data_IF_491382465487
#
_entry.id   IF_491382465487
#
_cell.length_a   1.000
_cell.length_b   1.000
_cell.length_c   1.000
_cell.angle_alpha   90.00
_cell.angle_beta   90.00
_cell.angle_gamma   90.00
#
_symmetry.space_group_name_H-M   'P 1'
#
loop_
_entity.id
_entity.type
_entity.pdbx_description
1 polymer ?
#
# COMPACT_ATOMS: atom_id res chain seq x y z
N UNK A 1 1.95 71.81 -41.53
CA UNK A 1 1.28 70.92 -40.89
C UNK A 1 1.75 69.53 -40.43
N UNK A 2 2.76 69.37 -39.19
CA UNK A 2 3.23 68.36 -38.81
C UNK A 2 2.21 66.61 -38.31
N UNK A 3 2.48 65.95 -39.16
CA UNK A 3 1.68 64.56 -38.78
C UNK A 3 3.05 63.73 -37.79
N UNK A 4 2.98 63.76 -36.52
CA UNK A 4 3.36 62.85 -35.85
C UNK A 4 2.93 61.11 -35.69
N UNK A 5 3.71 60.33 -35.49
CA UNK A 5 4.24 59.01 -35.65
C UNK A 5 3.65 57.98 -33.94
N UNK A 6 2.72 57.16 -34.38
CA UNK A 6 2.60 56.34 -33.26
C UNK A 6 3.13 55.00 -33.50
N UNK A 7 4.33 54.31 -32.70
CA UNK A 7 4.65 53.23 -33.28
C UNK A 7 3.89 52.40 -32.03
N UNK A 8 3.20 51.57 -32.01
CA UNK A 8 2.92 50.40 -30.81
C UNK A 8 3.59 49.58 -30.72
N UNK A 9 4.74 49.55 -29.76
CA UNK A 9 5.22 47.76 -29.20
C UNK A 9 4.10 47.24 -28.39
N UNK A 10 3.93 46.27 -28.21
CA UNK A 10 3.40 45.70 -27.71
C UNK A 10 4.21 44.16 -27.10
N UNK A 11 4.51 44.58 -25.65
CA UNK A 11 5.03 43.84 -24.67
C UNK A 11 4.96 42.41 -25.11
N UNK A 12 5.03 41.16 -25.44
CA UNK A 12 4.47 39.88 -24.87
C UNK A 12 4.90 39.55 -23.33
N UNK A 13 4.09 39.49 -22.88
CA UNK A 13 4.38 39.89 -20.72
C UNK A 13 4.08 38.10 -20.87
N UNK A 14 4.84 37.00 -19.78
CA UNK A 14 5.18 35.95 -19.69
C UNK A 14 4.16 34.85 -19.44
N UNK A 15 3.86 33.87 -19.63
CA UNK A 15 3.11 32.79 -18.85
C UNK A 15 3.91 32.00 -18.54
N UNK A 16 4.71 32.57 -17.22
CA UNK A 16 5.56 31.46 -16.38
C UNK A 16 4.18 30.15 -16.05
N UNK A 17 4.85 29.12 -16.00
CA UNK A 17 3.52 28.16 -15.89
C UNK A 17 4.13 28.00 -14.37
N UNK A 18 3.49 28.49 -13.40
CA UNK A 18 3.55 27.94 -12.02
C UNK A 18 3.62 26.44 -11.55
N UNK A 19 4.43 25.59 -11.64
CA UNK A 19 4.19 24.58 -11.33
C UNK A 19 3.96 24.55 -9.46
N UNK A 20 3.30 24.66 -8.77
CA UNK A 20 2.99 24.60 -7.80
C UNK A 20 3.42 23.31 -7.05
N UNK A 21 4.62 23.95 -6.12
CA UNK A 21 4.83 22.63 -5.58
C UNK A 21 3.97 22.07 -4.99
N UNK A 22 3.71 20.66 -5.43
CA UNK A 22 2.88 19.70 -4.50
C UNK A 22 3.78 19.33 -3.14
N UNK A 23 3.11 20.30 -2.20
CA UNK A 23 3.66 19.47 -0.86
C UNK A 23 3.62 18.29 -0.51
N UNK A 24 4.70 17.15 -0.47
CA UNK A 24 5.01 15.62 -0.10
C UNK A 24 3.97 16.06 0.96
N UNK A 25 3.03 14.85 0.98
CA UNK A 25 2.13 14.54 2.40
C UNK A 25 2.76 13.74 3.30
N UNK A 26 3.70 14.42 4.35
CA UNK A 26 4.38 13.30 5.33
C UNK A 26 3.93 12.14 5.36
N UNK A 27 4.38 10.79 6.15
CA UNK A 27 3.97 9.78 6.16
C UNK A 27 3.61 9.66 7.55
N UNK A 28 2.61 8.48 8.12
CA UNK A 28 2.42 8.55 9.40
C UNK A 28 3.75 7.66 9.81
N UNK A 29 4.52 7.44 10.73
CA UNK A 29 5.75 7.31 11.44
C UNK A 29 5.16 5.53 11.64
N UNK A 30 6.72 4.61 11.39
CA UNK A 30 6.20 3.47 11.53
C UNK A 30 6.21 3.04 12.85
N UNK A 31 6.10 3.41 13.83
CA UNK A 31 6.00 2.96 15.59
C UNK A 31 3.96 3.13 15.41
N UNK A 32 3.35 3.81 14.80
CA UNK A 32 2.24 4.50 14.96
C UNK A 32 2.13 3.36 13.48
N UNK A 33 2.14 3.29 12.92
CA UNK A 33 1.61 1.87 11.77
C UNK A 33 2.18 0.68 12.44
N UNK A 34 3.03 0.56 13.16
CA UNK A 34 3.20 -0.83 14.40
C UNK A 34 2.05 -1.12 15.07
N UNK A 35 1.21 -0.06 15.37
CA UNK A 35 -0.12 -0.13 16.43
C UNK A 35 -1.16 -1.10 15.56
N UNK A 36 -1.10 -1.03 14.08
CA UNK A 36 -2.35 -1.80 13.42
C UNK A 36 -1.57 -3.01 12.84
N UNK A 37 -0.33 -3.78 13.03
CA UNK A 37 -0.17 -4.68 12.62
C UNK A 37 -0.99 -5.90 13.28
N UNK A 38 -1.50 -6.93 13.02
CA UNK A 38 -1.80 -8.02 13.78
C UNK A 38 -1.54 -8.23 15.61
N UNK A 39 -2.01 -8.53 16.15
CA UNK A 39 -1.70 -9.24 17.80
C UNK A 39 -2.35 -10.54 18.04
N UNK A 40 -3.48 -10.91 17.15
CA UNK A 40 -3.78 -12.12 17.39
C UNK A 40 -2.97 -13.34 17.44
N UNK A 41 -2.87 -14.48 17.56
CA UNK A 41 -2.07 -15.73 17.81
C UNK A 41 -2.98 -16.29 16.83
N UNK A 42 -1.75 -16.92 15.77
CA UNK A 42 -1.85 -18.28 15.23
C UNK A 42 -1.46 -19.54 15.58
N UNK A 43 -2.52 -20.29 16.47
CA UNK A 43 -1.77 -21.87 16.24
C UNK A 43 -0.73 -22.38 15.60
N UNK A 44 0.45 -22.58 16.55
CA UNK A 44 1.37 -23.23 16.02
C UNK A 44 2.25 -21.91 15.50
N UNK A 45 2.20 -21.34 15.58
CA UNK A 45 2.99 -20.09 14.59
C UNK A 45 3.74 -19.20 15.75
N UNK A 46 4.94 -18.83 15.83
CA UNK A 46 4.96 -17.67 16.80
C UNK A 46 5.56 -16.64 16.47
N UNK A 47 4.53 -15.57 17.01
CA UNK A 47 4.96 -14.06 16.50
C UNK A 47 6.05 -13.53 16.83
N UNK A 48 7.08 -12.79 15.86
CA UNK A 48 8.30 -12.54 16.16
C UNK A 48 8.05 -10.82 16.85
N UNK A 49 9.17 -9.85 16.68
CA UNK A 49 9.06 -8.72 17.42
C UNK A 49 8.55 -7.85 16.10
N UNK A 50 7.77 -6.50 16.14
CA UNK A 50 7.93 -6.04 14.78
C UNK A 50 8.78 -5.30 14.76
N UNK A 51 8.99 -4.79 13.36
CA UNK A 51 10.05 -4.04 12.44
C UNK A 51 9.19 -2.71 12.18
N UNK A 52 10.08 -2.30 11.58
CA UNK A 52 9.81 -0.98 10.82
C UNK A 52 10.48 0.31 10.81
N UNK A 53 10.48 1.19 9.64
CA UNK A 53 11.41 2.56 9.24
C UNK A 53 10.81 3.45 9.00
N UNK A 54 11.01 4.34 9.06
CA UNK A 54 10.37 5.64 8.74
C UNK A 54 11.93 6.94 8.12
N UNK A 55 11.41 6.97 6.67
CA UNK A 55 13.09 7.42 6.18
C UNK A 55 12.08 8.94 5.59
N UNK A 56 12.98 9.93 5.54
CA UNK A 56 12.38 11.31 4.63
C UNK A 56 13.75 12.03 4.12
N UNK A 57 13.85 12.34 3.07
CA UNK A 57 15.09 12.28 2.12
C UNK A 57 13.99 13.35 1.09
N UNK A 58 15.05 15.05 0.46
CA UNK A 58 14.66 15.61 -0.88
C UNK A 58 13.00 15.73 -0.69
N UNK A 59 12.17 16.11 0.37
CA UNK A 59 10.50 16.35 0.73
C UNK A 59 10.12 14.87 0.50
N UNK A 60 10.31 13.86 0.06
CA UNK A 60 9.97 12.41 0.03
C UNK A 60 10.00 12.02 1.24
N UNK A 61 9.22 11.43 1.85
CA UNK A 61 8.88 10.37 2.97
C UNK A 61 8.18 9.21 2.48
N UNK A 62 8.95 7.97 3.33
CA UNK A 62 8.72 6.64 3.59
C UNK A 62 8.49 5.57 4.94
N UNK A 63 7.19 5.10 4.76
CA UNK A 63 7.11 4.59 6.50
C UNK A 63 6.92 3.39 6.40
N UNK A 64 7.04 2.57 6.69
CA UNK A 64 6.57 0.76 7.14
C UNK A 64 7.06 0.39 8.25
N UNK A 65 6.47 -0.63 8.66
CA UNK A 65 5.97 -1.36 9.74
C UNK A 65 5.65 -3.19 9.03
N UNK A 66 6.56 -3.65 9.66
CA UNK A 66 6.16 -5.30 9.30
C UNK A 66 6.15 -6.25 10.74
N UNK A 67 5.28 -7.12 10.64
CA UNK A 67 5.65 -8.06 12.04
C UNK A 67 5.77 -10.00 10.85
N UNK A 68 6.53 -10.56 11.51
CA UNK A 68 6.55 -12.01 10.60
C UNK A 68 6.18 -12.61 12.10
N UNK A 69 5.27 -14.27 11.42
CA UNK A 69 4.75 -15.11 12.16
C UNK A 69 5.50 -16.43 11.18
N UNK A 70 6.35 -17.44 12.42
CA UNK A 70 6.92 -18.60 11.74
C UNK A 70 5.85 -19.78 12.60
N UNK A 71 6.15 -20.88 11.45
CA UNK A 71 5.61 -21.85 12.27
C UNK A 71 6.96 -23.10 11.44
N UNK A 72 8.06 -23.28 12.51
CA UNK A 72 8.94 -23.84 12.43
C UNK A 72 8.81 -24.96 10.88
N UNK A 73 10.69 -24.90 10.24
CA UNK A 73 10.53 -25.16 9.12
C UNK A 73 10.57 -23.96 8.18
N UNK A 74 10.14 -24.03 6.75
CA UNK A 74 10.15 -22.93 5.95
C UNK A 74 8.58 -22.27 5.73
N UNK A 75 8.23 -22.08 6.43
CA UNK A 75 6.75 -21.92 6.67
C UNK A 75 6.49 -20.35 7.67
N UNK A 76 5.75 -19.60 7.02
CA UNK A 76 6.14 -18.05 7.35
C UNK A 76 4.86 -17.04 7.04
N UNK A 77 4.65 -16.51 7.64
CA UNK A 77 3.76 -15.17 7.38
C UNK A 77 4.34 -13.73 7.45
N UNK A 78 4.55 -12.92 6.91
CA UNK A 78 4.84 -11.82 6.18
C UNK A 78 3.86 -10.54 6.32
N UNK A 79 3.86 -9.87 7.35
CA UNK A 79 2.50 -8.86 7.51
C UNK A 79 2.88 -7.27 7.25
N UNK A 80 2.67 -6.73 6.21
CA UNK A 80 3.20 -5.07 6.26
C UNK A 80 2.47 -4.38 5.92
N UNK A 81 2.66 -3.27 6.29
CA UNK A 81 2.25 -2.06 6.16
C UNK A 81 2.93 -1.04 5.47
N UNK A 82 2.53 -0.46 4.54
CA UNK A 82 3.39 1.16 4.05
C UNK A 82 2.41 1.96 3.79
N UNK A 83 2.93 3.51 4.01
CA UNK A 83 2.81 4.32 3.83
C UNK A 83 3.30 5.27 2.69
N UNK A 84 2.35 5.31 1.56
CA UNK A 84 2.63 5.71 0.02
C UNK A 84 2.01 6.92 -0.05
N UNK A 85 1.88 8.03 0.70
CA UNK A 85 1.64 9.37 1.12
C UNK A 85 2.36 10.34 -0.09
N UNK A 86 3.56 9.83 -0.38
CA UNK A 86 4.26 10.44 -1.20
C UNK A 86 4.68 10.02 -2.80
N UNK A 87 3.91 8.97 -3.14
CA UNK A 87 3.71 8.20 -4.41
C UNK A 87 2.73 8.12 -5.32
N UNK A 88 2.31 9.87 -5.59
CA UNK A 88 1.32 10.01 -6.95
C UNK A 88 0.35 8.31 -7.79
N UNK A 89 1.46 8.27 -8.33
CA UNK A 89 0.96 7.30 -9.60
C UNK A 89 0.63 5.92 -9.06
N UNK A 90 1.04 5.73 -7.95
CA UNK A 90 0.68 4.25 -7.12
C UNK A 90 -0.85 4.21 -6.62
N UNK A 91 -1.05 5.79 -6.20
CA UNK A 91 -2.61 6.13 -5.57
C UNK A 91 -3.59 5.89 -7.16
N UNK A 92 -3.13 6.03 -7.91
CA UNK A 92 -4.01 5.86 -9.43
C UNK A 92 -4.32 4.55 -9.84
N UNK A 93 -3.29 3.80 -9.67
CA UNK A 93 -3.30 2.59 -10.16
C UNK A 93 -4.30 1.56 -9.06
N UNK A 94 -4.05 1.64 -7.87
CA UNK A 94 -4.97 1.41 -6.58
C UNK A 94 -6.43 1.44 -6.82
N UNK A 95 -6.57 2.91 -7.59
CA UNK A 95 -7.77 2.96 -7.32
C UNK A 95 -8.93 2.55 -8.99
N UNK A 96 -8.18 1.99 -9.55
CA UNK A 96 -8.38 0.89 -10.50
C UNK A 96 -9.01 -0.81 -9.97
N UNK A 97 -8.00 -1.26 -9.08
CA UNK A 97 -8.35 -2.58 -8.77
C UNK A 97 -9.83 -2.48 -7.91
N UNK A 98 -10.20 -1.75 -7.24
CA UNK A 98 -11.69 -1.95 -6.45
C UNK A 98 -12.70 -1.80 -7.56
N UNK A 99 -13.04 -0.98 -8.90
CA UNK A 99 -13.76 -0.93 -9.71
C UNK A 99 -14.04 -1.87 -10.87
N UNK A 100 -12.88 -3.08 -10.61
CA UNK A 100 -13.26 -4.37 -11.08
C UNK A 100 -13.29 -5.47 -10.28
N UNK A 101 -14.09 -6.06 -10.96
CA UNK A 101 -13.99 -7.91 -9.81
C UNK A 101 -13.47 -8.57 -10.87
N UNK A 102 -12.84 -9.60 -10.47
CA UNK A 102 -11.65 -10.61 -11.51
C UNK A 102 -11.56 -11.83 -10.17
N UNK A 103 -11.69 -12.80 -11.59
CA UNK A 103 -11.28 -14.25 -10.84
C UNK A 103 -10.93 -14.87 -11.78
N UNK A 104 -9.48 -15.40 -11.92
CA UNK A 104 -8.43 -16.26 -12.35
C UNK A 104 -7.93 -17.17 -11.89
N UNK A 105 -8.53 -18.43 -12.47
CA UNK A 105 -8.08 -19.62 -12.03
C UNK A 105 -6.83 -20.42 -13.09
N UNK A 106 -5.89 -20.83 -12.35
CA UNK A 106 -5.05 -22.48 -13.19
C UNK A 106 -5.12 -22.89 -12.54
N UNK A 107 -4.22 -24.06 -13.15
CA UNK A 107 -4.26 -25.69 -12.59
C UNK A 107 -3.34 -25.58 -11.33
N UNK A 108 -2.81 -24.28 -11.21
CA UNK A 108 -1.38 -24.44 -10.29
C UNK A 108 -2.33 -23.32 -8.52
N UNK A 109 -3.09 -22.72 -8.81
CA UNK A 109 -4.08 -21.77 -8.14
C UNK A 109 -4.75 -20.44 -8.57
N UNK A 110 -5.07 -19.87 -7.72
CA UNK A 110 -5.63 -18.52 -8.44
C UNK A 110 -5.43 -17.36 -7.66
N UNK A 111 -5.88 -16.77 -8.70
CA UNK A 111 -5.90 -14.73 -8.31
C UNK A 111 -7.37 -14.22 -8.26
N UNK A 112 -7.64 -13.41 -7.74
CA UNK A 112 -9.11 -12.71 -7.65
C UNK A 112 -9.13 -11.15 -6.68
N UNK A 113 -9.68 -10.65 -7.40
CA UNK A 113 -10.29 -9.62 -6.74
C UNK A 113 -10.95 -9.75 -5.03
N UNK A 114 -10.68 -9.28 -4.01
CA UNK A 114 -11.55 -8.94 -2.39
C UNK A 114 -11.68 -8.28 -1.81
N UNK A 115 -12.67 -8.43 -1.33
CA UNK A 115 -12.64 -6.62 -0.23
C UNK A 115 -13.32 -7.24 1.35
N UNK A 116 -12.17 -6.58 2.09
CA UNK A 116 -11.98 -7.29 3.39
C UNK A 116 -11.83 -6.10 4.19
N UNK A 117 -12.64 -5.93 5.17
CA UNK A 117 -13.11 -5.29 6.20
C UNK A 117 -13.90 -3.57 5.35
N UNK A 118 -14.47 -3.93 4.24
CA UNK A 118 -14.79 -2.60 3.21
C UNK A 118 -13.81 -2.55 2.15
N UNK A 119 -12.38 -3.19 2.72
CA UNK A 119 -11.11 -2.05 1.46
C UNK A 119 -11.05 -3.25 0.60
N UNK A 120 -10.68 -2.23 -1.04
CA UNK A 120 -10.38 -3.57 -1.87
C UNK A 120 -8.95 -3.81 -1.98
N UNK A 121 -8.87 -4.93 -2.80
CA UNK A 121 -7.41 -5.80 -3.22
C UNK A 121 -7.49 -7.07 -3.99
N UNK A 122 -6.73 -7.16 -3.63
CA UNK A 122 -6.10 -8.64 -4.15
C UNK A 122 -6.02 -9.92 -3.61
N UNK A 123 -6.34 -11.43 -3.55
CA UNK A 123 -6.22 -12.39 -2.84
C UNK A 123 -5.29 -13.21 -4.42
N UNK A 124 -4.22 -13.91 -3.76
CA UNK A 124 -3.98 -14.85 -4.96
C UNK A 124 -3.34 -16.40 -4.14
N UNK A 125 -3.61 -17.35 -4.03
CA UNK A 125 -2.97 -18.32 -3.62
C UNK A 125 -2.22 -19.30 -4.58
N UNK A 126 -1.37 -19.81 -4.83
CA UNK A 126 -0.35 -21.11 -5.54
C UNK A 126 0.05 -21.87 -4.57
N UNK A 127 0.16 -23.38 -5.82
CA UNK A 127 1.11 -24.50 -4.97
C UNK A 127 1.60 -24.84 -6.18
N UNK A 128 2.67 -25.08 -6.42
CA UNK A 128 3.62 -25.92 -7.10
C UNK A 128 3.82 -27.41 -6.71
N UNK A 129 4.57 -28.28 -7.35
CA UNK A 129 5.42 -29.09 -6.42
C UNK A 129 6.80 -28.66 -5.49
N UNK A 130 7.00 -27.71 -5.48
CA UNK A 130 8.16 -27.06 -4.76
C UNK A 130 7.67 -25.95 -4.33
N UNK A 131 7.21 -25.73 -4.52
CA UNK A 131 6.60 -24.28 -3.75
C UNK A 131 4.68 -24.24 -3.27
N UNK A 132 4.57 -23.38 -2.02
CA UNK A 132 3.20 -22.87 -1.69
C UNK A 132 2.92 -21.61 -1.36
N UNK A 133 2.63 -20.80 -1.49
CA UNK A 133 2.28 -19.48 -1.10
C UNK A 133 0.73 -18.59 -1.26
N UNK A 134 0.51 -17.82 -0.55
CA UNK A 134 -0.45 -17.37 -0.87
C UNK A 134 -0.18 -15.44 -0.19
N UNK A 135 -0.91 -14.90 -1.02
CA UNK A 135 -0.60 -13.37 -0.85
C UNK A 135 -2.20 -12.56 -0.72
N UNK A 136 -2.36 -11.71 0.26
CA UNK A 136 -3.43 -10.73 0.26
C UNK A 136 -3.09 -9.34 0.44
N UNK A 137 -2.78 -8.40 -0.49
CA UNK A 137 -2.72 -7.22 -0.87
C UNK A 137 -4.12 -6.37 -0.85
N UNK A 138 -4.03 -5.60 0.26
CA UNK A 138 -5.61 -4.66 0.42
C UNK A 138 -5.23 -2.81 0.38
N UNK A 139 -5.49 -2.28 -0.38
CA UNK A 139 -5.78 -0.84 -0.34
C UNK A 139 -6.35 0.13 0.35
N UNK A 140 -5.78 0.82 1.76
CA UNK A 140 -6.52 1.63 2.34
C UNK A 140 -6.66 2.93 2.34
N UNK A 141 -7.82 3.63 1.99
CA UNK A 141 -7.71 5.20 1.70
C UNK A 141 -6.54 5.36 1.36
N UNK A 142 -6.60 4.86 -0.10
CA UNK A 142 -6.15 5.34 -1.34
C UNK A 142 -4.95 6.02 -0.59
N UNK A 143 -3.63 5.28 0.18
CA UNK A 143 -2.87 5.78 1.15
C UNK A 143 -1.97 4.29 1.72
N UNK A 144 -2.70 3.46 2.43
CA UNK A 144 -1.65 2.67 2.87
C UNK A 144 -1.76 1.59 2.27
N UNK A 145 -1.00 0.55 1.62
CA UNK A 145 -0.81 -1.13 1.37
C UNK A 145 -0.79 -1.88 2.39
N UNK A 146 -1.10 -2.83 2.86
CA UNK A 146 -1.73 -3.88 3.71
C UNK A 146 -1.25 -5.10 2.84
N UNK A 147 -0.03 -5.82 3.15
CA UNK A 147 0.40 -6.79 2.17
C UNK A 147 0.44 -7.87 3.29
N UNK A 148 -0.04 -9.42 2.97
CA UNK A 148 0.40 -10.34 3.74
C UNK A 148 0.47 -11.37 2.62
N UNK A 149 1.94 -12.07 2.95
CA UNK A 149 2.10 -13.25 2.66
C UNK A 149 2.76 -14.25 3.10
N UNK A 150 2.03 -15.33 2.85
CA UNK A 150 2.64 -17.02 3.26
C UNK A 150 3.72 -17.51 2.52
N UNK A 151 4.46 -17.89 3.05
CA UNK A 151 5.56 -18.76 2.46
C UNK A 151 5.49 -19.91 2.82
N UNK A 152 6.03 -21.30 1.83
CA UNK A 152 5.49 -22.39 2.64
C UNK A 152 3.93 -22.85 2.73
N UNK A 153 3.05 -22.00 2.86
CA UNK A 153 1.79 -22.42 2.71
C UNK A 153 0.79 -21.00 1.68
N UNK A 154 -0.10 -22.24 1.31
CA UNK A 154 -0.95 -22.04 -0.16
C UNK A 154 -3.21 -21.13 1.29
N UNK A 155 -2.47 -21.59 2.08
CA UNK A 155 -3.79 -21.81 2.89
C UNK A 155 -4.07 -19.92 3.12
N UNK A 156 -4.55 -19.30 2.26
CA UNK A 156 -5.26 -17.84 2.37
C UNK A 156 -5.90 -17.69 4.10
N UNK A 157 -6.34 -18.80 4.45
CA UNK A 157 -7.20 -18.24 5.92
C UNK A 157 -6.67 -18.03 6.75
N UNK A 158 -5.47 -18.55 6.88
CA UNK A 158 -4.40 -17.32 7.62
C UNK A 158 -4.13 -16.34 7.51
N UNK A 159 -4.20 -15.88 6.35
CA UNK A 159 -3.94 -14.02 6.04
C UNK A 159 -5.29 -13.77 6.65
N UNK A 160 -6.32 -14.45 6.13
CA UNK A 160 -7.32 -13.51 6.63
C UNK A 160 -7.72 -13.31 8.21
N UNK A 161 -7.62 -14.47 9.02
CA UNK A 161 -7.35 -14.36 10.23
C UNK A 161 -6.79 -13.10 11.19
N UNK A 162 -5.24 -13.12 10.31
CA UNK A 162 -4.59 -11.45 10.92
C UNK A 162 -5.74 -10.30 10.20
N UNK A 163 -5.61 -10.51 9.08
CA UNK A 163 -6.35 -9.38 8.61
C UNK A 163 -7.43 -9.08 9.81
N UNK A 164 -8.82 -9.98 9.91
CA UNK A 164 -9.35 -9.57 10.88
C UNK A 164 -9.38 -8.46 12.11
N UNK A 165 -7.96 -8.64 12.48
CA UNK A 165 -7.44 -8.13 13.70
C UNK A 165 -7.18 -6.87 13.38
N UNK A 166 -6.91 -6.50 12.56
CA UNK A 166 -6.03 -5.31 12.01
C UNK A 166 -7.23 -3.95 11.84
N UNK A 167 -6.86 -2.97 12.72
CA UNK A 167 -8.10 -2.16 12.75
C UNK A 167 -8.16 -1.30 11.33
N UNK A 168 -8.15 -1.63 10.24
CA UNK A 168 -8.36 -1.13 8.98
C UNK A 168 -9.02 0.25 8.80
N UNK A 169 -9.90 0.61 9.40
CA UNK A 169 -10.64 1.58 9.20
C UNK A 169 -10.00 2.70 9.95
N UNK A 170 -9.35 2.25 11.55
CA UNK A 170 -8.54 3.34 12.51
C UNK A 170 -7.20 3.78 11.29
N UNK A 171 -6.90 2.65 10.64
CA UNK A 171 -5.34 2.84 9.92
C UNK A 171 -5.86 3.96 8.92
N UNK A 172 -6.99 4.04 7.97
CA UNK A 172 -7.46 5.03 6.88
C UNK A 172 -7.72 6.57 7.72
N UNK A 173 -7.62 6.65 9.12
CA UNK A 173 -7.88 8.15 9.24
C UNK A 173 -6.88 8.12 9.80
N UNK A 174 -5.39 7.81 9.86
CA UNK A 174 -4.65 7.79 10.68
C UNK A 174 -3.44 8.92 9.68
N UNK A 175 -3.24 10.00 10.13
CA UNK A 175 -2.58 11.43 9.50
C UNK A 175 -1.39 11.13 10.68
N UNK A 176 0.10 11.57 9.48
CA UNK A 176 0.81 12.16 9.96
C UNK A 176 1.35 13.71 11.09
#
# INVERSE_FOLDING_TARGET
MRKRIAVFLILAAGGFLMLGAQTAQKTVSFKKLQEFLPKTDLSGFTRLKPGGETSSAMGMSTSEAHVTYEQGGDVSIEVKITDIAGVPLAQMGFSMIGMTEFENETENGYEKSIKVQGFAGTEKAEKTEDSKSCEVMLYVANRFTVELRGSGTNDASLLHKLLADMKLADLAKSTS
#
